data_IF_988379290401
#
_entry.id   IF_988379290401
#
_cell.length_a   1.000
_cell.length_b   1.000
_cell.length_c   1.000
_cell.angle_alpha   90.00
_cell.angle_beta   90.00
_cell.angle_gamma   90.00
#
_symmetry.space_group_name_H-M   'P 1'
#
loop_
_entity.id
_entity.type
_entity.pdbx_description
1 polymer ?
#
# COMPACT_ATOMS: atom_id res chain seq x y z
N UNK A 1 13.08 -1.70 21.77
CA UNK A 1 11.94 -1.97 21.25
C UNK A 1 10.51 -2.07 22.11
N UNK A 2 10.16 -1.00 22.51
CA UNK A 2 9.10 -0.58 23.23
C UNK A 2 8.07 0.22 22.67
N UNK A 3 6.78 0.16 23.36
CA UNK A 3 5.85 0.99 22.98
C UNK A 3 4.45 1.00 24.08
N UNK A 4 4.60 2.32 24.44
CA UNK A 4 3.69 2.74 25.23
C UNK A 4 2.05 3.11 25.17
N UNK A 5 0.92 1.86 25.16
CA UNK A 5 0.37 2.88 24.09
C UNK A 5 -0.99 3.06 25.66
N UNK A 6 -1.73 3.91 25.79
CA UNK A 6 -2.51 4.22 27.00
C UNK A 6 -3.07 3.46 28.18
N UNK A 7 -3.75 2.70 26.83
CA UNK A 7 -4.66 1.73 27.11
C UNK A 7 -4.20 0.29 27.82
N UNK A 8 -2.84 -0.05 27.27
CA UNK A 8 -2.67 -1.37 27.01
C UNK A 8 -1.41 -1.30 28.15
N UNK A 9 -1.01 -0.08 28.48
CA UNK A 9 0.50 -0.15 29.23
C UNK A 9 1.79 -0.04 28.28
N UNK A 10 3.47 -0.18 28.94
CA UNK A 10 4.25 -0.72 28.09
C UNK A 10 4.55 -2.10 27.34
N UNK A 11 4.49 -1.92 26.19
CA UNK A 11 4.71 -3.54 25.60
C UNK A 11 6.57 -3.46 25.20
N UNK A 12 6.64 -4.37 25.62
CA UNK A 12 8.32 -4.81 25.26
C UNK A 12 8.46 -5.97 24.69
N UNK A 13 9.09 -5.86 23.10
CA UNK A 13 9.47 -6.54 22.11
C UNK A 13 10.25 -7.96 22.42
N UNK A 14 9.83 -9.12 22.31
CA UNK A 14 10.49 -9.99 22.98
C UNK A 14 11.90 -10.42 21.74
N UNK A 15 11.62 -9.62 20.67
CA UNK A 15 12.00 -9.87 19.17
C UNK A 15 12.25 -8.84 18.47
N UNK A 16 13.11 -7.89 17.34
CA UNK A 16 13.13 -7.09 16.69
C UNK A 16 12.30 -6.96 15.54
N UNK A 17 10.96 -6.25 15.49
CA UNK A 17 10.65 -6.36 15.04
C UNK A 17 10.26 -5.51 13.32
N UNK A 18 9.96 -6.23 12.46
CA UNK A 18 9.75 -5.36 10.99
C UNK A 18 8.42 -4.57 10.86
N UNK A 19 8.41 -3.35 10.64
CA UNK A 19 8.01 -2.15 10.60
C UNK A 19 7.43 -2.21 8.82
N UNK A 20 6.15 -2.23 8.92
CA UNK A 20 5.59 -1.66 7.47
C UNK A 20 4.28 -0.78 7.65
N UNK A 21 4.60 0.48 7.31
CA UNK A 21 3.96 1.50 7.32
C UNK A 21 2.52 1.76 6.21
N UNK A 22 1.49 1.73 6.15
CA UNK A 22 0.70 1.76 4.60
C UNK A 22 0.00 3.40 4.88
N UNK A 23 -0.06 3.80 3.92
CA UNK A 23 -0.96 5.32 4.43
C UNK A 23 -1.56 5.23 3.05
N UNK A 24 -3.14 5.86 3.25
CA UNK A 24 -3.84 6.16 2.09
C UNK A 24 -3.76 7.74 1.03
N UNK A 25 -2.37 8.11 1.96
CA UNK A 25 -2.16 9.44 1.27
C UNK A 25 -3.42 10.72 1.76
N UNK A 26 -4.33 10.60 2.63
CA UNK A 26 -5.39 11.45 2.90
C UNK A 26 -4.70 12.34 3.49
N UNK A 27 -3.20 12.68 4.43
CA UNK A 27 -3.05 12.88 5.03
C UNK A 27 -1.25 12.66 4.58
N UNK A 28 -0.32 13.80 4.99
CA UNK A 28 0.76 13.57 4.70
C UNK A 28 1.56 13.13 5.92
N UNK A 29 3.15 11.99 5.67
CA UNK A 29 3.68 11.73 6.96
C UNK A 29 4.60 13.30 7.24
N UNK A 30 4.71 12.91 8.36
CA UNK A 30 5.48 13.98 9.23
C UNK A 30 6.96 13.77 8.73
N UNK A 31 7.49 14.98 8.54
CA UNK A 31 9.11 15.14 8.44
C UNK A 31 9.73 14.22 9.56
N UNK A 32 9.42 14.13 10.60
CA UNK A 32 10.08 13.12 11.65
C UNK A 32 9.83 11.28 11.45
N UNK A 33 8.46 11.06 10.94
CA UNK A 33 8.37 9.71 9.97
C UNK A 33 9.63 9.29 9.00
N UNK A 34 9.22 10.32 8.13
CA UNK A 34 9.86 10.15 7.07
C UNK A 34 11.30 10.00 7.02
N UNK A 35 11.96 10.83 7.90
CA UNK A 35 13.35 10.33 8.26
C UNK A 35 13.98 9.23 9.35
N UNK A 36 13.10 8.60 9.50
CA UNK A 36 12.86 7.00 10.10
C UNK A 36 12.55 5.39 9.42
N UNK A 37 12.11 5.86 8.14
CA UNK A 37 11.46 4.92 7.23
C UNK A 37 12.43 5.01 5.85
N UNK A 38 12.33 4.34 5.34
CA UNK A 38 12.21 4.10 3.49
C UNK A 38 10.55 4.04 3.35
N UNK A 39 10.58 5.84 2.52
CA UNK A 39 9.18 5.70 2.52
C UNK A 39 9.35 5.94 0.67
N UNK A 40 8.32 4.77 -0.15
CA UNK A 40 7.94 4.81 -0.65
C UNK A 40 6.50 4.95 -1.54
N UNK A 41 6.50 6.26 -2.38
CA UNK A 41 5.28 6.56 -2.68
C UNK A 41 4.81 5.52 -4.30
N UNK A 42 3.90 5.07 -3.83
CA UNK A 42 3.39 3.98 -4.94
C UNK A 42 1.80 4.52 -5.88
N UNK A 43 2.20 5.39 -6.99
CA UNK A 43 1.02 5.72 -7.67
C UNK A 43 -0.15 4.95 -8.46
N UNK A 44 -0.96 4.94 -9.11
CA UNK A 44 -1.88 4.22 -9.48
C UNK A 44 -1.09 3.58 -10.70
N UNK A 45 -1.45 2.35 -11.19
CA UNK A 45 -0.90 1.63 -12.08
C UNK A 45 -1.05 2.39 -13.27
N UNK A 46 -0.16 1.82 -14.45
CA UNK A 46 -0.26 2.95 -15.72
C UNK A 46 -1.50 1.37 -16.42
N UNK A 47 -2.23 2.22 -17.56
CA UNK A 47 -3.25 1.31 -17.85
C UNK A 47 -3.06 -0.07 -18.38
N UNK A 48 -1.64 -0.08 -19.15
CA UNK A 48 -0.65 -1.65 -19.47
C UNK A 48 -0.79 -2.51 -18.11
N UNK A 49 -0.39 -1.96 -17.13
CA UNK A 49 -0.35 -2.08 -15.98
C UNK A 49 -1.53 -3.27 -15.15
N UNK A 50 -2.48 -1.95 -15.31
CA UNK A 50 -3.90 -2.37 -14.63
C UNK A 50 -4.70 -3.64 -15.13
N UNK A 51 -4.44 -3.37 -16.57
CA UNK A 51 -5.31 -4.51 -17.82
C UNK A 51 -4.36 -5.71 -17.70
N UNK A 52 -2.60 -5.93 -17.16
CA UNK A 52 -2.24 -7.15 -17.05
C UNK A 52 -2.63 -7.70 -15.71
N UNK A 53 -2.59 -6.54 -14.42
CA UNK A 53 -3.49 -7.50 -13.08
C UNK A 53 -4.47 -8.12 -13.48
N UNK A 54 -5.67 -7.28 -14.31
CA UNK A 54 -7.17 -7.93 -14.04
C UNK A 54 -6.80 -9.14 -15.06
N UNK A 55 -6.42 -9.50 -15.84
CA UNK A 55 -6.28 -10.34 -16.77
C UNK A 55 -5.55 -11.93 -16.16
N UNK A 56 -4.41 -11.39 -15.06
CA UNK A 56 -3.51 -12.04 -14.19
C UNK A 56 -4.66 -12.91 -13.19
N UNK A 57 -5.87 -11.68 -12.29
CA UNK A 57 -6.54 -12.31 -11.46
C UNK A 57 -7.48 -12.66 -12.07
N UNK A 58 -8.43 -12.14 -12.57
CA UNK A 58 -9.26 -12.57 -13.36
C UNK A 58 -9.42 -13.54 -14.66
N UNK A 59 -8.76 -14.58 -15.02
CA UNK A 59 -8.69 -15.01 -16.11
C UNK A 59 -9.55 -15.38 -17.69
N UNK A 60 -10.68 -15.42 -17.05
CA UNK A 60 -11.73 -15.34 -17.53
C UNK A 60 -12.07 -14.23 -18.06
N UNK A 61 -12.27 -13.07 -17.88
CA UNK A 61 -12.55 -11.72 -18.49
C UNK A 61 -11.85 -11.68 -19.80
N UNK A 62 -12.82 -10.89 -20.30
CA UNK A 62 -12.60 -10.63 -22.12
C UNK A 62 -11.45 -9.90 -21.96
N UNK A 63 -10.33 -9.96 -23.38
CA UNK A 63 -9.76 -9.18 -23.12
C UNK A 63 -10.15 -7.43 -23.41
N UNK A 64 -10.90 -7.41 -24.35
CA UNK A 64 -11.55 -6.24 -24.98
C UNK A 64 -12.38 -5.53 -23.37
N UNK A 65 -12.58 -6.41 -22.64
CA UNK A 65 -13.71 -5.45 -21.55
C UNK A 65 -12.64 -5.27 -20.14
N UNK A 66 -11.37 -6.12 -20.17
CA UNK A 66 -10.65 -5.74 -19.58
C UNK A 66 -10.17 -4.11 -20.06
N UNK A 67 -9.73 -4.10 -21.41
CA UNK A 67 -9.24 -2.67 -21.85
C UNK A 67 -10.38 -1.38 -21.80
N UNK A 68 -11.60 -1.68 -21.61
CA UNK A 68 -12.87 -0.74 -21.71
C UNK A 68 -12.85 -0.42 -19.91
N UNK A 69 -12.67 -1.40 -19.19
CA UNK A 69 -12.67 -1.32 -17.63
C UNK A 69 -11.52 -0.14 -17.09
N UNK A 70 -10.07 -0.50 -17.96
CA UNK A 70 -8.77 0.10 -17.72
C UNK A 70 -9.35 2.05 -17.66
N UNK A 71 -9.88 1.96 -19.11
CA UNK A 71 -10.15 3.24 -19.90
C UNK A 71 -11.26 4.15 -19.33
N UNK A 72 -11.86 3.27 -18.38
CA UNK A 72 -13.77 3.76 -17.52
C UNK A 72 -13.05 4.39 -16.42
N UNK A 73 -12.03 3.78 -15.33
CA UNK A 73 -11.20 3.70 -14.06
C UNK A 73 -10.26 4.47 -14.33
N UNK A 74 -9.12 4.55 -15.11
CA UNK A 74 -8.25 5.42 -15.02
C UNK A 74 -8.43 6.61 -15.37
#
# INVERSE_FOLDING_TARGET
FAVTVPELGTLTATRAPFVLLTSNATRELSEALKRRCLYLHIDFPTPELERRILLSRVPELPEHFAEELVRIIG
#
